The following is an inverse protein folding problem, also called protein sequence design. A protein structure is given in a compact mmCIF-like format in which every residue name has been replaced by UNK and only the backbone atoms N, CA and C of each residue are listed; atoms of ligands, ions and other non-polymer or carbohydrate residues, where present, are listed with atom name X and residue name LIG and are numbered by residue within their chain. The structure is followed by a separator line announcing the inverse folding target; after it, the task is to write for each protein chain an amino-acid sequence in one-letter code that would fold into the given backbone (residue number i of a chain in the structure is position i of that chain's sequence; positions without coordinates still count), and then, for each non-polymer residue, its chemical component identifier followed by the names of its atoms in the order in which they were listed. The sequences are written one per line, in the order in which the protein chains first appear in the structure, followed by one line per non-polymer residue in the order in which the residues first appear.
data_IF_755945416035
#
_entry.id   IF_755945416035
#
_cell.length_a   1.000
_cell.length_b   1.000
_cell.length_c   1.000
_cell.angle_alpha   90.00
_cell.angle_beta   90.00
_cell.angle_gamma   90.00
#
_symmetry.space_group_name_H-M   'P 1'
#
loop_
_entity.id
_entity.type
_entity.pdbx_description
1 polymer ?
#
# COMPACT_ATOMS: atom_id res chain seq x y z
N UNK A 1 -48.34 -7.97 21.78
CA UNK A 1 -47.89 -6.70 21.24
C UNK A 1 -46.28 -6.26 22.72
N UNK A 2 -45.39 -5.96 22.21
CA UNK A 2 -44.69 -5.80 20.53
C UNK A 2 -43.04 -6.76 21.18
N UNK A 3 -42.44 -7.82 20.86
CA UNK A 3 -41.27 -7.53 20.13
C UNK A 3 -40.12 -7.43 20.38
N UNK A 4 -39.31 -8.45 20.96
CA UNK A 4 -37.29 -8.37 20.26
C UNK A 4 -36.82 -7.00 20.22
N UNK A 5 -35.87 -6.88 21.28
CA UNK A 5 -34.35 -7.36 20.40
C UNK A 5 -33.48 -7.53 21.34
N UNK A 6 -32.75 -8.56 21.74
CA UNK A 6 -31.72 -9.11 21.82
C UNK A 6 -30.30 -8.25 21.07
N UNK A 7 -29.91 -7.36 22.14
CA UNK A 7 -28.23 -6.62 21.42
C UNK A 7 -28.37 -5.39 22.45
N UNK A 8 -27.37 -5.89 23.45
CA UNK A 8 -25.76 -5.41 22.90
C UNK A 8 -25.18 -5.72 24.28
N UNK A 9 -25.21 -7.50 24.38
CA UNK A 9 -23.89 -7.95 25.10
C UNK A 9 -23.07 -7.23 24.63
N UNK A 10 -21.11 -6.83 25.41
CA UNK A 10 -19.90 -7.45 25.21
C UNK A 10 -19.66 -6.54 24.04
N UNK A 11 -19.23 -4.93 24.84
CA UNK A 11 -18.26 -3.92 24.63
C UNK A 11 -17.01 -4.74 25.56
N UNK A 12 -16.37 -6.00 24.88
CA UNK A 12 -14.89 -6.13 25.66
C UNK A 12 -14.22 -5.80 24.65
N UNK A 13 -13.32 -4.91 24.90
CA UNK A 13 -12.09 -4.77 23.47
C UNK A 13 -12.21 -5.40 22.57
N UNK A 14 -12.06 -3.79 21.90
CA UNK A 14 -11.37 -4.37 20.16
C UNK A 14 -10.33 -3.21 20.95
N UNK A 15 -9.48 -3.10 21.83
CA UNK A 15 -8.24 -2.95 21.56
C UNK A 15 -6.76 -4.21 21.48
N UNK A 16 -7.31 -4.67 20.80
CA UNK A 16 -6.30 -5.48 20.11
C UNK A 16 -5.69 -4.87 19.20
N UNK A 17 -4.92 -4.27 18.93
CA UNK A 17 -3.71 -3.69 18.34
C UNK A 17 -3.54 -5.10 17.33
N UNK A 18 -4.14 -5.42 16.23
CA UNK A 18 -3.61 -6.22 15.70
C UNK A 18 -2.70 -6.10 14.26
N UNK A 19 -1.32 -6.67 14.88
CA UNK A 19 -0.35 -7.03 13.97
C UNK A 19 -0.51 -7.93 13.37
N UNK A 20 -1.34 -7.88 12.48
CA UNK A 20 -1.63 -8.76 11.06
C UNK A 20 -0.74 -8.94 10.21
N UNK A 21 -0.24 -9.74 10.62
CA UNK A 21 0.78 -10.95 9.74
C UNK A 21 0.18 -11.50 8.60
N UNK A 22 0.72 -11.72 7.42
CA UNK A 22 0.26 -12.04 6.03
C UNK A 22 1.38 -13.25 6.47
N UNK A 23 0.68 -15.04 6.01
CA UNK A 23 1.39 -15.89 5.49
C UNK A 23 1.35 -16.58 4.38
N UNK A 24 2.24 -17.17 3.65
CA UNK A 24 2.06 -17.98 2.74
C UNK A 24 1.99 -19.67 2.55
N UNK A 25 1.46 -20.40 2.60
CA UNK A 25 2.23 -22.15 2.45
C UNK A 25 3.22 -21.97 1.44
N UNK A 26 4.33 -22.97 2.02
CA UNK A 26 5.18 -23.00 0.75
C UNK A 26 5.45 -24.98 1.17
N UNK A 27 5.83 -25.39 0.31
CA UNK A 27 6.69 -26.94 0.11
C UNK A 27 6.09 -28.04 0.83
N UNK A 28 4.43 -27.68 0.23
CA UNK A 28 3.67 -29.32 0.98
C UNK A 28 2.92 -29.90 -0.94
N UNK A 29 3.52 -31.01 -0.50
CA UNK A 29 3.01 -31.83 -1.46
C UNK A 29 1.26 -31.79 -2.00
N UNK A 30 0.58 -31.81 -0.84
CA UNK A 30 -1.06 -31.94 -1.07
C UNK A 30 -1.43 -31.03 0.01
N UNK A 31 -0.85 -31.17 1.43
CA UNK A 31 -1.87 -29.99 2.45
C UNK A 31 -1.62 -30.25 3.56
N UNK A 32 -1.11 -28.83 4.04
CA UNK A 32 -0.70 -28.66 5.33
C UNK A 32 -1.73 -28.34 6.55
N UNK A 33 -1.64 -29.05 7.63
CA UNK A 33 -2.27 -29.69 9.14
C UNK A 33 -2.39 -28.51 9.81
N UNK A 34 -3.49 -27.77 9.82
CA UNK A 34 -3.87 -26.58 11.16
C UNK A 34 -4.91 -27.85 12.13
N UNK A 35 -3.87 -27.48 13.26
CA UNK A 35 -4.22 -27.75 14.85
C UNK A 35 -4.68 -27.26 15.53
N UNK A 36 -5.43 -27.43 16.32
CA UNK A 36 -6.48 -26.75 17.83
C UNK A 36 -5.53 -26.55 18.98
N UNK A 37 -3.70 -26.59 19.01
CA UNK A 37 -3.38 -26.16 19.64
C UNK A 37 -1.66 -25.78 18.96
N UNK A 38 -1.54 -25.30 19.54
CA UNK A 38 0.30 -25.26 19.01
C UNK A 38 1.01 -25.96 19.29
N UNK A 39 0.96 -27.28 18.63
CA UNK A 39 1.44 -28.63 19.29
C UNK A 39 1.52 -29.61 18.03
N UNK A 40 2.51 -30.65 17.35
CA UNK A 40 2.49 -31.39 16.31
C UNK A 40 1.29 -32.45 16.72
N UNK A 41 1.32 -32.87 18.55
CA UNK A 41 -0.07 -33.76 18.64
C UNK A 41 -1.29 -32.53 18.67
N UNK A 42 -1.41 -31.90 18.77
CA UNK A 42 -2.86 -31.44 18.47
C UNK A 42 -3.64 -31.95 17.42
N UNK A 43 -4.93 -32.26 17.58
CA UNK A 43 -5.76 -32.71 16.66
C UNK A 43 -6.09 -32.19 15.19
N UNK A 44 -6.48 -32.62 14.50
CA UNK A 44 -6.33 -31.69 13.22
C UNK A 44 -7.57 -31.23 12.99
N UNK A 45 -7.39 -30.07 12.69
CA UNK A 45 -8.73 -29.05 12.79
C UNK A 45 -9.44 -28.85 10.80
N UNK A 46 -7.90 -28.63 10.25
CA UNK A 46 -8.76 -28.22 8.66
C UNK A 46 -7.24 -28.67 8.50
N UNK A 47 -7.23 -28.05 6.78
CA UNK A 47 -6.07 -28.45 6.13
C UNK A 47 -5.81 -26.87 5.28
N UNK A 48 -4.73 -26.43 4.83
CA UNK A 48 -4.44 -25.48 3.76
C UNK A 48 -3.46 -25.99 2.63
N UNK A 49 -3.77 -25.67 1.28
CA UNK A 49 -3.45 -25.85 0.36
C UNK A 49 -2.34 -25.04 -0.46
N UNK A 50 -1.00 -25.83 -0.74
CA UNK A 50 0.07 -24.84 -1.10
C UNK A 50 -0.01 -23.50 -1.80
N UNK A 51 0.85 -22.71 -1.95
CA UNK A 51 0.56 -21.57 -1.34
C UNK A 51 -0.84 -20.30 -1.31
N UNK A 52 -1.25 -21.26 -0.19
CA UNK A 52 -2.50 -20.68 0.36
C UNK A 52 -2.30 -19.63 1.50
N UNK A 53 -3.21 -18.76 0.90
CA UNK A 53 -2.65 -17.12 1.98
C UNK A 53 -3.55 -17.44 3.62
N UNK A 54 -2.56 -17.12 4.50
CA UNK A 54 -3.47 -16.88 5.90
C UNK A 54 -3.05 -15.44 6.87
N UNK A 55 -3.90 -14.64 7.12
CA UNK A 55 -3.77 -13.84 8.25
C UNK A 55 -3.95 -14.17 9.71
N UNK A 56 -2.53 -13.62 10.04
CA UNK A 56 -2.34 -14.27 11.30
C UNK A 56 -2.65 -13.05 12.61
N UNK A 57 -3.51 -13.86 13.43
CA UNK A 57 -3.59 -12.85 14.96
C UNK A 57 -2.85 -13.02 16.16
N UNK A 58 -2.32 -14.15 16.05
CA UNK A 58 -0.90 -14.28 17.13
C UNK A 58 0.54 -15.63 16.46
N UNK A 59 1.47 -15.43 16.79
CA UNK A 59 2.61 -15.90 16.66
C UNK A 59 2.53 -16.61 18.06
N UNK A 60 3.06 -17.88 18.39
CA UNK A 60 3.57 -18.64 19.11
C UNK A 60 4.88 -19.19 18.70
N UNK A 61 6.02 -18.82 19.44
CA UNK A 61 7.22 -20.09 18.55
C UNK A 61 7.66 -19.94 17.88
N UNK A 62 6.81 -21.78 16.78
CA UNK A 62 7.22 -21.98 16.02
C UNK A 62 5.92 -22.29 15.14
N UNK A 63 4.54 -21.74 15.82
CA UNK A 63 3.09 -21.60 15.41
C UNK A 63 2.52 -20.27 15.11
N UNK A 64 2.16 -20.52 13.82
CA UNK A 64 0.97 -19.69 13.25
C UNK A 64 -0.46 -19.64 13.55
N UNK A 65 -0.97 -18.87 14.71
CA UNK A 65 -2.32 -19.05 14.55
C UNK A 65 -3.11 -18.12 13.97
N UNK A 66 -4.40 -18.34 13.35
CA UNK A 66 -5.55 -17.76 12.66
C UNK A 66 -6.97 -18.28 12.81
N UNK A 67 -7.87 -17.85 11.62
CA UNK A 67 -9.15 -18.17 12.64
C UNK A 67 -9.87 -19.21 12.58
N UNK A 68 -8.88 -20.37 11.81
CA UNK A 68 -9.05 -22.48 12.16
C UNK A 68 -8.10 -22.61 13.03
N UNK A 69 -7.23 -22.48 13.53
CA UNK A 69 -6.12 -22.47 14.45
C UNK A 69 -4.91 -22.59 14.48
N UNK A 70 -3.85 -23.48 14.51
CA UNK A 70 -2.33 -23.63 14.24
C UNK A 70 -2.02 -24.04 13.30
N UNK A 71 -1.17 -23.24 12.40
CA UNK A 71 -0.17 -23.67 11.72
C UNK A 71 1.14 -24.04 12.02
N UNK A 72 2.20 -24.87 11.14
CA UNK A 72 3.26 -24.85 11.75
C UNK A 72 4.35 -24.20 10.68
N UNK A 73 4.89 -22.89 10.91
CA UNK A 73 5.79 -21.81 10.49
C UNK A 73 6.70 -22.95 9.44
N UNK A 74 7.59 -23.93 9.95
CA UNK A 74 8.43 -24.25 8.98
C UNK A 74 7.70 -24.64 7.17
N UNK A 75 6.34 -24.88 7.44
CA UNK A 75 5.70 -24.37 6.26
C UNK A 75 5.18 -23.47 5.67
N UNK A 76 5.37 -21.89 6.63
CA UNK A 76 4.85 -20.79 5.61
C UNK A 76 5.69 -19.90 5.91
N UNK A 77 6.22 -19.16 4.39
CA UNK A 77 6.72 -18.00 4.23
C UNK A 77 5.76 -16.73 4.68
N UNK A 78 6.39 -15.72 5.41
CA UNK A 78 5.96 -14.53 5.96
C UNK A 78 5.84 -13.64 5.02
N UNK A 79 4.83 -13.35 4.46
CA UNK A 79 4.70 -12.52 3.11
C UNK A 79 4.42 -11.42 4.23
N UNK A 80 5.69 -10.41 4.05
CA UNK A 80 5.70 -9.61 5.03
C UNK A 80 4.83 -8.15 4.98
N UNK A 81 3.83 -7.64 5.33
CA UNK A 81 3.43 -7.32 5.78
C UNK A 81 3.81 -5.61 5.94
N UNK A 82 4.76 -5.56 5.31
CA UNK A 82 5.52 -4.02 5.55
C UNK A 82 7.05 -4.43 5.38
N UNK A 83 7.04 -5.06 3.80
CA UNK A 83 8.70 -4.78 2.84
C UNK A 83 8.29 -5.60 1.92
N UNK A 84 7.74 -5.38 0.75
CA UNK A 84 8.13 -6.36 0.02
C UNK A 84 9.63 -6.80 -0.74
N UNK A 85 9.52 -8.18 -0.17
CA UNK A 85 10.25 -8.98 -1.60
C UNK A 85 9.48 -9.78 -1.79
N UNK A 86 8.61 -9.65 -3.11
CA UNK A 86 8.43 -10.12 -4.21
C UNK A 86 8.95 -10.89 -5.00
N UNK A 87 9.20 -12.19 -5.22
CA UNK A 87 10.20 -13.29 -5.91
C UNK A 87 10.41 -13.45 -7.53
N UNK A 88 9.43 -12.66 -8.01
CA UNK A 88 8.87 -12.84 -9.48
C UNK A 88 9.97 -11.47 -10.60
N UNK A 89 10.64 -10.49 -9.94
CA UNK A 89 11.15 -9.75 -10.37
C UNK A 89 12.94 -10.34 -10.16
N UNK A 90 13.60 -11.25 -10.51
CA UNK A 90 15.33 -11.47 -10.37
C UNK A 90 16.33 -10.53 -10.86
N UNK A 91 16.48 -9.15 -10.39
CA UNK A 91 17.24 -8.47 -10.56
C UNK A 91 18.33 -8.68 -9.29
N UNK A 92 19.75 -8.94 -9.55
CA UNK A 92 20.36 -9.29 -9.08
C UNK A 92 20.79 -8.13 -7.83
N UNK A 93 20.03 -8.67 -6.28
CA UNK A 93 20.90 -7.67 -5.42
C UNK A 93 21.66 -7.67 -5.29
N UNK A 94 22.80 -6.78 -5.49
CA UNK A 94 24.14 -6.29 -5.41
C UNK A 94 24.29 -6.24 -3.90
N UNK A 95 24.87 -6.89 -2.98
CA UNK A 95 24.33 -6.46 -1.10
C UNK A 95 25.64 -5.56 -1.40
N UNK A 96 24.70 -4.29 -0.84
CA UNK A 96 25.48 -3.03 -0.18
C UNK A 96 24.90 -2.64 1.00
N UNK A 97 24.99 -3.31 2.02
CA UNK A 97 24.16 -2.02 3.19
C UNK A 97 25.20 -0.50 3.08
N UNK A 98 24.67 0.48 2.35
CA UNK A 98 24.89 1.95 2.36
C UNK A 98 23.60 2.72 3.20
N UNK A 99 24.16 2.89 4.29
CA UNK A 99 23.44 3.87 4.80
C UNK A 99 24.21 5.01 4.16
N UNK A 100 23.77 6.00 3.36
CA UNK A 100 24.02 7.74 2.69
C UNK A 100 23.67 7.33 1.54
N UNK A 101 23.27 8.52 1.20
CA UNK A 101 23.17 8.77 -0.21
C UNK A 101 21.85 9.19 -1.16
N UNK A 102 21.62 10.34 -1.78
CA UNK A 102 20.57 10.99 -1.83
C UNK A 102 19.97 9.94 -3.57
N UNK A 103 18.67 9.63 -3.23
CA UNK A 103 18.40 8.86 -4.62
C UNK A 103 18.60 9.70 -5.99
N UNK A 104 19.58 9.49 -6.59
CA UNK A 104 19.89 9.96 -7.86
C UNK A 104 18.88 8.99 -8.79
N UNK A 105 17.66 8.68 -8.50
CA UNK A 105 16.57 7.94 -9.59
C UNK A 105 15.77 9.15 -10.69
N UNK A 106 16.29 8.51 -12.07
CA UNK A 106 15.82 9.15 -12.99
C UNK A 106 14.08 9.22 -12.60
N UNK A 107 13.53 10.61 -13.62
CA UNK A 107 11.66 10.41 -13.57
C UNK A 107 11.40 9.38 -13.86
N UNK A 108 11.69 8.79 -14.89
CA UNK A 108 11.38 7.12 -15.58
C UNK A 108 11.72 6.28 -14.57
N UNK A 109 12.43 6.10 -13.98
CA UNK A 109 12.47 4.80 -13.01
C UNK A 109 11.50 5.14 -12.00
N UNK A 110 11.34 6.03 -11.50
CA UNK A 110 10.35 6.77 -10.33
C UNK A 110 8.92 6.43 -11.06
N UNK A 111 8.96 6.58 -12.16
CA UNK A 111 7.34 6.40 -12.83
C UNK A 111 7.13 4.94 -13.00
N UNK A 112 8.11 4.23 -13.61
CA UNK A 112 8.10 3.00 -13.73
C UNK A 112 7.47 1.87 -12.38
N UNK A 113 8.41 2.51 -11.33
CA UNK A 113 8.05 1.76 -10.35
C UNK A 113 6.63 2.12 -9.32
N UNK A 114 6.25 3.56 -9.42
CA UNK A 114 4.78 3.87 -9.20
C UNK A 114 4.01 2.66 -9.73
N UNK A 115 4.45 3.24 -11.39
CA UNK A 115 3.27 2.26 -12.41
C UNK A 115 3.24 0.79 -11.93
N UNK A 116 4.46 0.08 -12.13
CA UNK A 116 4.11 -1.28 -11.64
C UNK A 116 3.49 -1.27 -10.25
N UNK A 117 3.86 -0.56 -9.20
CA UNK A 117 3.22 -0.99 -8.22
C UNK A 117 2.31 -0.63 -8.27
N UNK A 118 1.04 0.33 -8.65
CA UNK A 118 -0.25 0.02 -8.26
C UNK A 118 -0.76 -1.00 -9.67
N UNK A 119 0.00 -0.81 -10.83
CA UNK A 119 -0.73 -2.13 -11.69
C UNK A 119 -0.97 -3.01 -11.18
N UNK A 120 0.17 -3.52 -10.52
CA UNK A 120 -0.10 -4.84 -9.39
C UNK A 120 -1.19 -4.92 -8.23
N UNK A 121 -1.36 -3.63 -7.77
CA UNK A 121 -2.69 -3.55 -6.94
C UNK A 121 -3.94 -3.51 -8.06
N UNK A 122 -4.07 -3.70 -9.19
CA UNK A 122 -5.42 -3.73 -9.90
C UNK A 122 -5.79 -2.43 -10.35
N UNK A 123 -4.96 -1.40 -10.09
CA UNK A 123 -5.45 0.20 -10.67
C UNK A 123 -5.17 0.25 -12.36
N UNK A 124 -6.39 0.89 -12.99
CA UNK A 124 -5.77 1.45 -14.54
C UNK A 124 -4.93 1.91 -15.00
N UNK A 125 -4.43 1.82 -15.69
CA UNK A 125 -3.14 2.99 -16.67
C UNK A 125 -3.71 3.76 -16.06
N UNK A 126 -4.59 4.23 -16.51
CA UNK A 126 -5.24 5.70 -16.66
C UNK A 126 -5.52 6.52 -15.18
N UNK A 127 -6.15 5.82 -14.48
CA UNK A 127 -5.97 6.42 -13.25
C UNK A 127 -4.30 6.93 -12.26
N UNK A 128 -3.19 5.28 -12.78
CA UNK A 128 -1.90 5.66 -12.32
C UNK A 128 -1.34 7.17 -13.16
N UNK A 129 -1.30 6.99 -14.30
CA UNK A 129 -1.05 7.99 -15.52
C UNK A 129 -1.39 9.06 -15.02
N UNK A 130 -2.73 9.70 -14.59
CA UNK A 130 -3.07 10.49 -13.84
C UNK A 130 -2.62 10.87 -12.29
N UNK A 131 -2.18 10.17 -11.65
CA UNK A 131 -1.49 10.51 -10.39
C UNK A 131 -0.28 10.91 -10.64
N UNK A 132 0.51 10.26 -11.80
CA UNK A 132 1.57 10.62 -12.05
C UNK A 132 1.72 11.84 -12.65
N UNK A 133 1.12 12.19 -13.09
CA UNK A 133 1.02 13.53 -13.70
C UNK A 133 0.84 14.74 -12.60
N UNK A 134 0.21 14.56 -11.20
CA UNK A 134 0.31 15.58 -10.27
C UNK A 134 1.60 15.24 -9.53
N UNK A 135 1.96 13.84 -9.45
CA UNK A 135 3.92 13.66 -9.16
C UNK A 135 4.28 14.18 -9.30
N UNK A 136 4.65 14.66 -10.90
CA UNK A 136 5.57 15.73 -11.72
C UNK A 136 5.43 16.66 -11.44
N UNK A 137 4.21 17.31 -11.18
CA UNK A 137 3.98 18.74 -11.22
C UNK A 137 4.60 19.14 -9.37
N UNK A 138 4.35 18.03 -8.39
CA UNK A 138 4.44 18.33 -7.39
C UNK A 138 6.21 18.28 -6.93
N UNK A 139 6.30 17.13 -7.42
CA UNK A 139 8.33 17.12 -7.18
C UNK A 139 8.94 16.46 -8.29
N UNK A 140 8.46 17.05 -9.26
CA UNK A 140 9.28 16.44 -10.44
C UNK A 140 9.54 14.79 -10.63
N UNK A 141 8.89 14.06 -10.12
CA UNK A 141 9.56 12.56 -9.06
C UNK A 141 10.54 12.36 -8.76
N UNK A 142 10.59 13.22 -7.99
CA UNK A 142 11.52 13.46 -7.03
C UNK A 142 10.92 12.83 -5.32
N UNK A 143 11.38 11.58 -4.92
CA UNK A 143 10.82 11.19 -4.06
C UNK A 143 11.55 11.62 -2.48
N UNK A 144 12.47 12.07 -2.74
CA UNK A 144 13.67 12.50 -1.41
C UNK A 144 13.51 14.27 -1.94
N UNK A 145 12.53 14.85 -1.71
CA UNK A 145 12.78 16.03 -1.77
C UNK A 145 11.55 17.38 -0.75
N UNK A 146 12.36 18.10 0.21
CA UNK A 146 11.64 19.07 0.55
C UNK A 146 11.24 19.90 -0.31
N UNK A 147 9.31 20.54 0.35
CA UNK A 147 9.16 21.74 -0.86
C UNK A 147 10.08 22.99 -0.62
N UNK A 148 9.95 23.33 -2.25
CA UNK A 148 10.91 24.77 -2.42
C UNK A 148 10.33 25.90 -2.13
N UNK A 149 10.26 26.74 -1.12
CA UNK A 149 10.29 27.71 -0.70
C UNK A 149 9.53 27.82 0.67
N UNK A 150 9.60 26.84 1.60
CA UNK A 150 9.50 26.55 2.92
C UNK A 150 8.22 26.33 3.55
N UNK A 151 7.17 25.73 2.81
CA UNK A 151 6.01 25.66 2.95
C UNK A 151 5.62 23.93 3.84
N UNK A 152 6.44 23.33 4.17
CA UNK A 152 7.20 21.86 4.87
C UNK A 152 6.42 21.03 3.91
N UNK A 153 5.99 20.48 2.51
CA UNK A 153 6.00 19.35 2.09
C UNK A 153 7.19 18.67 1.80
N UNK A 154 6.80 17.19 1.56
CA UNK A 154 7.86 16.35 1.19
C UNK A 154 7.54 15.55 0.32
N UNK A 155 8.68 14.46 -0.56
CA UNK A 155 8.23 13.55 -1.50
C UNK A 155 7.13 13.91 -2.57
N UNK A 156 6.91 12.44 -3.36
CA UNK A 156 6.56 12.78 -4.79
C UNK A 156 5.19 13.89 -4.55
N UNK A 157 4.16 13.86 -3.72
CA UNK A 157 3.33 14.49 -3.39
C UNK A 157 2.91 15.44 -2.06
N UNK A 158 4.10 15.87 -2.05
CA UNK A 158 4.36 17.07 -1.41
C UNK A 158 3.50 17.12 -0.20
N UNK A 159 3.04 15.81 0.41
CA UNK A 159 2.57 15.61 1.64
C UNK A 159 2.52 16.61 2.71
N UNK A 160 1.87 17.77 3.26
CA UNK A 160 1.78 18.79 3.86
C UNK A 160 0.98 18.89 5.36
N UNK A 161 1.48 18.88 6.47
CA UNK A 161 3.35 18.81 6.28
C UNK A 161 3.55 17.64 6.40
N UNK A 162 4.89 17.80 6.25
CA UNK A 162 6.02 16.68 5.83
C UNK A 162 5.99 15.29 6.55
N UNK A 163 5.52 15.54 7.69
CA UNK A 163 5.83 15.25 9.05
C UNK A 163 4.82 13.82 9.27
N UNK A 164 3.45 14.06 8.47
CA UNK A 164 2.47 13.15 7.92
C UNK A 164 2.92 11.56 7.35
N UNK A 165 3.76 11.91 6.44
CA UNK A 165 4.63 10.65 5.75
C UNK A 165 5.89 10.09 6.23
N UNK A 166 6.74 11.30 7.19
CA UNK A 166 7.91 11.03 7.47
C UNK A 166 7.14 10.09 9.35
N UNK A 167 6.85 10.67 10.05
CA UNK A 167 6.18 10.03 11.00
C UNK A 167 5.27 8.47 10.80
N UNK A 168 4.77 8.62 9.77
CA UNK A 168 3.86 7.08 9.26
C UNK A 168 5.06 6.08 8.75
N UNK A 169 5.76 6.31 7.94
CA UNK A 169 7.19 5.43 7.16
C UNK A 169 7.76 5.15 8.83
N UNK A 170 8.10 6.18 9.77
CA UNK A 170 9.13 5.79 10.70
C UNK A 170 8.42 4.95 11.65
N UNK A 171 7.05 5.06 11.62
CA UNK A 171 6.37 3.84 12.47
C UNK A 171 5.83 2.22 12.15
N UNK A 172 6.43 2.34 11.00
CA UNK A 172 6.27 1.09 10.01
C UNK A 172 8.05 0.35 10.20
N UNK A 173 9.24 1.42 10.44
CA UNK A 173 10.18 0.75 9.95
C UNK A 173 10.72 0.95 8.55
N UNK A 174 10.23 2.08 7.75
CA UNK A 174 10.08 2.40 6.86
C UNK A 174 11.28 3.82 6.41
N UNK A 175 12.05 3.52 4.99
CA UNK A 175 12.55 4.48 4.49
C UNK A 175 11.42 5.88 4.06
N UNK A 176 11.18 7.05 4.55
CA UNK A 176 10.38 7.53 3.89
C UNK A 176 10.67 8.28 2.59
N UNK A 177 12.11 8.41 2.18
CA UNK A 177 12.74 8.91 1.12
C UNK A 177 13.17 8.19 -0.38
N UNK A 178 12.21 6.73 -0.38
CA UNK A 178 11.97 5.62 -1.30
C UNK A 178 10.69 6.07 -1.65
N UNK A 179 11.03 5.87 -3.43
CA UNK A 179 9.49 5.65 -4.01
C UNK A 179 8.41 4.59 -3.56
N UNK A 180 9.20 3.39 -3.42
CA UNK A 180 8.51 2.36 -2.52
C UNK A 180 7.68 2.46 -1.36
N UNK A 181 7.95 3.33 -0.41
CA UNK A 181 7.44 4.18 0.89
C UNK A 181 6.05 4.78 0.66
N UNK A 182 6.24 5.88 -0.12
CA UNK A 182 5.73 6.66 -1.04
C UNK A 182 4.55 5.97 -1.95
N UNK A 183 4.32 4.59 -2.41
CA UNK A 183 3.72 4.34 -2.81
C UNK A 183 2.79 3.55 -1.85
N UNK A 184 3.35 2.90 -0.92
CA UNK A 184 2.72 2.39 0.02
C UNK A 184 1.91 3.25 1.12
N UNK A 185 2.46 4.44 1.42
CA UNK A 185 1.84 5.44 1.90
C UNK A 185 0.33 5.71 1.38
N UNK A 186 0.33 5.78 -0.13
CA UNK A 186 -0.93 6.11 -1.31
C UNK A 186 -2.25 5.32 -0.93
N UNK A 187 -1.53 4.07 -1.04
CA UNK A 187 -2.26 2.74 -0.87
C UNK A 187 -3.14 2.60 0.43
N UNK A 188 -1.98 3.33 1.83
CA UNK A 188 -2.70 2.99 3.13
C UNK A 188 -3.84 4.09 2.76
N UNK A 189 -3.87 4.89 2.29
CA UNK A 189 -4.96 6.48 2.55
C UNK A 189 -6.22 6.11 1.76
N UNK A 190 -5.85 5.14 0.32
CA UNK A 190 -6.67 4.18 -0.15
C UNK A 190 -7.30 3.32 0.76
N UNK A 191 -6.91 2.49 1.41
CA UNK A 191 -7.22 1.10 1.89
C UNK A 191 -8.01 1.68 3.38
N UNK A 192 -7.42 2.99 3.96
CA UNK A 192 -7.92 3.43 5.10
C UNK A 192 -9.10 4.18 5.60
N UNK A 193 -8.98 5.39 4.27
CA UNK A 193 -9.76 6.29 3.48
C UNK A 193 -9.40 7.93 4.57
N UNK A 194 -9.14 8.75 4.17
CA UNK A 194 -8.71 10.27 4.58
C UNK A 194 -8.34 11.23 3.79
N UNK A 195 -7.15 11.05 2.76
CA UNK A 195 -6.73 11.28 2.09
C UNK A 195 -7.23 12.16 0.69
N UNK A 196 -8.24 11.70 0.07
CA UNK A 196 -8.98 11.37 -1.08
C UNK A 196 -10.42 11.75 -0.45
N UNK A 197 -11.14 13.13 -0.86
CA UNK A 197 -12.02 13.58 -0.67
C UNK A 197 -12.99 13.75 -2.23
N UNK A 198 -14.40 13.80 -2.54
CA UNK A 198 -14.71 14.17 -3.09
C UNK A 198 -14.61 15.73 -3.42
N UNK A 199 -14.90 16.30 -4.22
CA UNK A 199 -15.33 18.03 -4.75
C UNK A 199 -16.55 18.00 -5.91
N UNK A 200 -16.90 18.91 -6.03
CA UNK A 200 -17.98 19.59 -6.99
C UNK A 200 -17.17 19.20 -8.23
N UNK A 201 -16.09 19.42 -8.52
CA UNK A 201 -14.64 19.56 -9.60
C UNK A 201 -14.84 18.21 -10.21
N UNK A 202 -14.60 16.64 -9.01
CA UNK A 202 -14.66 15.70 -9.62
C UNK A 202 -15.32 14.59 -8.29
N UNK A 203 -16.70 13.94 -8.56
CA UNK A 203 -17.12 13.41 -7.70
C UNK A 203 -16.90 11.55 -8.27
N UNK A 204 -15.73 11.54 -8.14
CA UNK A 204 -15.05 10.40 -8.14
C UNK A 204 -14.65 10.18 -6.74
N UNK A 205 -15.28 8.89 -6.19
CA UNK A 205 -14.67 8.67 -4.65
C UNK A 205 -13.18 7.78 -4.95
N UNK A 206 -12.31 7.62 -3.84
CA UNK A 206 -11.39 7.06 -4.54
C UNK A 206 -11.39 5.71 -5.25
N UNK A 207 -12.24 4.26 -4.90
CA UNK A 207 -12.42 3.35 -5.44
C UNK A 207 -13.03 3.15 -6.99
N UNK A 208 -13.22 4.25 -6.83
CA UNK A 208 -13.71 4.68 -7.99
C UNK A 208 -12.97 5.29 -9.20
N UNK A 209 -12.51 6.04 -8.69
CA UNK A 209 -10.94 6.84 -9.61
C UNK A 209 -9.97 5.39 -9.70
N UNK A 210 -9.09 4.84 -9.09
CA UNK A 210 -8.39 3.31 -9.52
C UNK A 210 -8.95 2.56 -10.39
N UNK A 211 -10.21 2.29 -10.63
CA UNK A 211 -10.92 1.69 -11.16
C UNK A 211 -11.43 2.18 -12.76
N UNK A 212 -10.93 3.67 -12.49
CA UNK A 212 -11.99 4.58 -13.96
C UNK A 212 -10.54 4.16 -15.06
N UNK A 213 -11.29 4.77 -16.45
CA UNK A 213 -11.18 3.90 -17.52
C UNK A 213 -10.73 4.93 -18.69
N UNK A 214 -11.50 6.45 -17.62
CA UNK A 214 -11.55 7.75 -18.21
C UNK A 214 -9.96 8.63 -18.65
N UNK A 215 -9.88 9.26 -19.55
CA UNK A 215 -8.68 9.73 -19.85
C UNK A 215 -7.66 10.23 -18.62
N UNK A 216 -6.14 9.86 -19.05
CA UNK A 216 -5.39 10.14 -18.16
C UNK A 216 -5.21 11.88 -17.48
N UNK A 217 -5.84 12.59 -18.75
CA UNK A 217 -5.82 14.07 -18.22
C UNK A 217 -7.15 14.35 -17.29
N UNK A 218 -8.17 14.32 -17.24
CA UNK A 218 -9.60 13.90 -16.72
C UNK A 218 -8.62 13.65 -15.14
N UNK A 219 -8.53 12.50 -14.86
CA UNK A 219 -7.68 11.58 -14.13
C UNK A 219 -6.39 12.34 -13.28
N UNK A 220 -5.67 13.33 -13.98
CA UNK A 220 -5.27 14.32 -13.68
C UNK A 220 -5.74 15.21 -12.60
N UNK A 221 -6.59 16.32 -13.16
CA UNK A 221 -7.66 17.12 -12.85
C UNK A 221 -7.86 16.64 -11.32
N UNK A 222 -9.10 15.25 -11.52
CA UNK A 222 -10.10 14.34 -10.54
C UNK A 222 -8.99 14.26 -9.24
N UNK A 223 -7.72 13.68 -9.21
CA UNK A 223 -6.67 13.51 -8.37
C UNK A 223 -6.30 14.99 -7.54
N UNK A 224 -6.03 15.77 -8.27
CA UNK A 224 -5.50 17.39 -8.19
C UNK A 224 -6.63 17.38 -7.08
N UNK A 225 -7.79 17.77 -7.56
CA UNK A 225 -8.94 18.40 -6.45
C UNK A 225 -9.28 17.42 -5.55
N UNK A 226 -8.98 16.25 -5.27
CA UNK A 226 -9.73 15.32 -4.71
C UNK A 226 -8.88 15.03 -3.54
N UNK A 227 -7.41 14.36 -4.17
CA UNK A 227 -5.95 13.98 -3.01
C UNK A 227 -5.16 15.46 -2.75
N UNK A 228 -4.49 16.32 -3.90
CA UNK A 228 -3.60 16.79 -3.73
C UNK A 228 -4.35 18.26 -3.08
N UNK A 229 -5.36 18.87 -3.62
CA UNK A 229 -5.85 19.89 -3.41
C UNK A 229 -4.57 21.56 -2.87
N UNK A 230 -4.03 21.47 -3.87
CA UNK A 230 -2.98 22.33 -3.59
C UNK A 230 -3.49 24.35 -4.15
N UNK A 231 -2.93 24.94 -3.43
CA UNK A 231 -2.79 26.27 -3.67
C UNK A 231 -2.88 26.89 -4.82
N UNK A 232 -2.11 26.33 -5.85
CA UNK A 232 -2.02 26.61 -6.97
C UNK A 232 -2.19 25.36 -8.14
N UNK A 233 -3.19 25.77 -8.69
CA UNK A 233 -3.67 24.03 -9.75
C UNK A 233 -2.65 23.91 -10.66
N UNK A 234 -2.33 24.60 -11.36
CA UNK A 234 -1.20 24.47 -12.57
C UNK A 234 -1.83 23.57 -13.40
N UNK A 235 -3.43 23.27 -13.54
CA UNK A 235 -3.76 22.28 -14.06
C UNK A 235 -3.29 21.61 -15.49
N UNK A 236 -2.95 22.22 -16.45
CA UNK A 236 -2.56 22.37 -17.79
C UNK A 236 -0.94 21.38 -17.31
N UNK A 237 -0.59 21.47 -17.11
CA UNK A 237 0.77 20.89 -16.94
C UNK A 237 0.52 19.68 -16.26
N UNK A 238 -0.22 18.97 -15.31
CA UNK A 238 -0.47 18.03 -14.86
C UNK A 238 -1.11 17.32 -15.77
N UNK A 239 -1.60 17.83 -16.54
CA UNK A 239 -2.52 17.30 -18.02
C UNK A 239 -1.56 16.45 -18.69
N UNK A 240 -0.72 17.66 -19.35
CA UNK A 240 0.18 17.06 -20.20
C UNK A 240 0.84 16.14 -19.50
N UNK A 241 1.54 16.11 -18.57
CA UNK A 241 2.52 15.06 -17.45
C UNK A 241 1.62 14.14 -17.56
N UNK A 242 0.60 13.98 -17.18
CA UNK A 242 -0.46 12.55 -17.38
C UNK A 242 -0.42 11.54 -18.58
N UNK A 243 -0.60 12.59 -19.98
CA UNK A 243 -0.91 12.51 -21.17
C UNK A 243 0.59 11.69 -21.69
N UNK A 244 1.76 12.45 -21.08
CA UNK A 244 3.42 12.13 -21.34
C UNK A 244 3.48 10.66 -20.48
N UNK A 245 3.13 10.28 -19.61
CA UNK A 245 3.20 9.33 -18.65
C UNK A 245 2.58 8.04 -19.22
N UNK A 246 1.24 8.04 -20.06
CA UNK A 246 0.37 7.46 -20.44
C UNK A 246 0.53 6.68 -21.47
N UNK A 247 1.39 7.36 -22.78
CA UNK A 247 1.91 7.14 -24.08
C UNK A 247 3.14 6.40 -23.63
N UNK A 248 4.02 6.38 -22.22
CA UNK A 248 5.49 5.94 -22.32
C UNK A 248 5.23 4.45 -21.30
N UNK A 249 4.14 4.58 -20.41
CA UNK A 249 4.23 3.35 -19.56
C UNK A 249 3.42 2.14 -20.45
#
# INVERSE_FOLDING_TARGET
MKLFSITTLLLINICSVFSNDVYRVKNVDSTLNVRNKANINGKVVASLKNKQYIFSDKVNNNWVHFYKGYASKDYLTKITTGGYAHSDYLIPVDGNNNQGGGNNQSKESVAKEVYNFFKAKGWTKNAICGMLGNMERESGLKPDTDEIGGGGGYGLLQWTPGSILKNWANSKGYNYRTTKTQCLRIQYDYDNGGQFLTSKECSLTFAKYIKSTKSPEYLAECFMHNYERPGVYALDERKSYARKWFNKL
#
